data_IF_055309724143
#
_entry.id   IF_055309724143
#
_cell.length_a   1.000
_cell.length_b   1.000
_cell.length_c   1.000
_cell.angle_alpha   90.00
_cell.angle_beta   90.00
_cell.angle_gamma   90.00
#
_symmetry.space_group_name_H-M   'P 1'
#
loop_
_entity.id
_entity.type
_entity.pdbx_description
1 polymer ?
#
# COMPACT_ATOMS: atom_id res chain seq x y z
N UNK A 1 18.46 7.52 -30.69
CA UNK A 1 17.41 7.44 -29.44
C UNK A 1 18.31 7.36 -28.81
N UNK A 2 18.54 9.10 -28.12
CA UNK A 2 19.38 9.65 -27.33
C UNK A 2 18.80 9.58 -25.82
N UNK A 3 19.35 8.90 -25.19
CA UNK A 3 18.87 9.40 -23.51
C UNK A 3 20.48 9.73 -22.89
N UNK A 4 20.35 10.45 -22.99
CA UNK A 4 21.56 11.11 -22.08
C UNK A 4 21.28 12.01 -21.14
N UNK A 5 21.22 12.11 -19.69
CA UNK A 5 21.73 12.25 -18.50
C UNK A 5 22.03 11.59 -17.35
N UNK A 6 23.44 11.06 -17.69
CA UNK A 6 23.86 11.51 -16.82
C UNK A 6 24.67 12.46 -15.94
N UNK A 7 24.21 12.95 -15.03
CA UNK A 7 25.36 14.35 -14.28
C UNK A 7 24.62 14.42 -13.21
N UNK A 8 24.90 14.80 -11.75
CA UNK A 8 25.90 15.03 -11.16
C UNK A 8 25.40 14.68 -9.86
N UNK A 9 26.39 14.36 -8.68
CA UNK A 9 27.07 13.96 -7.39
C UNK A 9 26.95 15.27 -6.36
N UNK A 10 26.16 14.75 -5.48
CA UNK A 10 26.28 15.47 -4.65
C UNK A 10 26.36 17.42 -4.15
N UNK A 11 24.86 17.87 -4.73
CA UNK A 11 24.83 19.65 -4.37
C UNK A 11 22.94 18.74 -4.00
N UNK A 12 22.84 19.14 -2.48
CA UNK A 12 21.82 18.77 -2.02
C UNK A 12 20.50 19.92 -3.30
N UNK A 13 19.47 19.03 -3.49
CA UNK A 13 18.61 19.34 -4.70
C UNK A 13 18.16 20.47 -3.96
N UNK A 14 17.42 21.42 -4.68
CA UNK A 14 16.62 22.84 -3.91
C UNK A 14 15.76 21.98 -3.89
N UNK A 15 14.74 21.27 -4.31
CA UNK A 15 13.64 20.46 -3.92
C UNK A 15 13.69 19.55 -2.75
N UNK A 16 14.73 19.23 -2.71
CA UNK A 16 15.62 17.92 -0.96
C UNK A 16 15.85 19.27 -0.08
N UNK A 17 16.47 20.59 -0.27
CA UNK A 17 16.32 21.41 0.78
C UNK A 17 15.02 22.09 1.79
N UNK A 18 14.22 22.02 0.39
CA UNK A 18 13.03 22.87 0.92
C UNK A 18 11.97 21.49 1.14
N UNK A 19 12.00 20.23 1.35
CA UNK A 19 11.46 19.38 2.11
C UNK A 19 11.97 18.97 3.44
N UNK A 20 13.05 19.50 3.40
CA UNK A 20 13.84 19.27 4.96
C UNK A 20 13.23 20.29 5.74
N UNK A 21 12.15 21.42 5.65
CA UNK A 21 11.85 22.32 5.96
C UNK A 21 10.13 22.62 6.25
N UNK A 22 9.88 21.61 6.25
CA UNK A 22 8.34 21.70 5.83
C UNK A 22 7.37 22.53 6.79
N UNK A 23 8.31 23.13 7.69
CA UNK A 23 6.79 24.88 8.76
C UNK A 23 7.39 25.76 8.44
N UNK A 24 8.45 26.15 8.42
CA UNK A 24 8.93 27.16 7.59
C UNK A 24 8.79 28.20 6.95
N UNK A 25 8.37 29.45 7.29
CA UNK A 25 7.74 30.19 6.11
C UNK A 25 8.15 30.54 5.03
N UNK A 26 7.84 30.75 3.81
CA UNK A 26 8.87 30.42 2.31
C UNK A 26 10.03 31.51 2.40
N UNK A 27 10.03 32.77 2.93
CA UNK A 27 10.70 33.65 3.27
C UNK A 27 11.93 32.81 4.40
N UNK A 28 11.74 32.69 5.36
CA UNK A 28 12.53 31.71 6.11
C UNK A 28 13.78 30.88 4.89
N UNK A 29 12.87 29.90 4.29
CA UNK A 29 13.29 29.11 3.30
C UNK A 29 14.18 29.60 2.44
N UNK A 30 13.28 30.43 1.49
CA UNK A 30 14.71 31.11 0.83
C UNK A 30 15.72 32.09 1.61
N UNK A 31 15.88 32.75 2.85
CA UNK A 31 16.92 33.32 3.70
C UNK A 31 18.02 32.05 3.81
N UNK A 32 17.52 31.14 4.54
CA UNK A 32 18.31 29.85 4.63
C UNK A 32 19.16 29.42 3.15
N UNK A 33 18.01 29.29 2.64
CA UNK A 33 18.64 28.53 1.03
C UNK A 33 20.05 29.75 0.56
N UNK A 34 19.86 30.48 0.24
CA UNK A 34 20.54 31.99 -0.18
C UNK A 34 22.23 31.44 1.10
N UNK A 35 22.16 31.54 2.53
CA UNK A 35 23.01 31.22 3.14
C UNK A 35 23.76 30.16 2.69
N UNK A 36 23.21 29.18 2.35
CA UNK A 36 24.23 27.76 1.80
C UNK A 36 24.15 27.91 0.18
N UNK A 37 24.07 29.08 -0.04
CA UNK A 37 24.50 29.67 -1.98
C UNK A 37 23.46 29.24 -2.65
N UNK A 38 22.14 28.98 -2.55
CA UNK A 38 21.29 28.17 -2.97
C UNK A 38 19.67 29.22 -3.78
N UNK A 39 20.22 29.98 -4.72
CA UNK A 39 19.21 30.70 -5.73
C UNK A 39 17.66 29.79 -5.49
N UNK A 40 16.62 30.53 -4.66
CA UNK A 40 15.33 29.84 -4.76
C UNK A 40 14.72 31.47 -4.26
N UNK A 41 13.35 30.91 -5.08
CA UNK A 41 12.49 32.30 -4.63
C UNK A 41 11.05 31.84 -4.19
N UNK A 42 10.41 32.52 -3.58
CA UNK A 42 9.04 32.62 -2.52
C UNK A 42 8.08 31.69 -3.56
N UNK A 43 7.80 31.81 -4.82
CA UNK A 43 6.93 31.16 -5.89
C UNK A 43 7.15 29.98 -6.00
N UNK A 44 8.65 29.46 -6.12
CA UNK A 44 9.52 28.06 -6.56
C UNK A 44 9.29 26.95 -5.06
N UNK A 45 8.71 27.50 -3.49
CA UNK A 45 8.74 26.88 -2.65
C UNK A 45 7.31 26.62 -2.83
N UNK A 46 6.15 28.14 -2.90
CA UNK A 46 5.15 27.08 -3.03
C UNK A 46 4.73 25.82 -4.20
N UNK A 47 5.64 26.26 -4.94
CA UNK A 47 5.20 25.04 -6.23
C UNK A 47 5.67 23.92 -5.98
N UNK A 48 6.74 23.34 -5.32
CA UNK A 48 7.40 22.28 -4.36
C UNK A 48 6.52 21.66 -3.92
N UNK A 49 5.88 22.39 -2.55
CA UNK A 49 5.04 22.27 -1.50
C UNK A 49 3.73 21.49 -1.94
N UNK A 50 3.38 22.47 -3.18
CA UNK A 50 1.99 21.89 -4.20
C UNK A 50 2.26 20.70 -4.57
N UNK A 51 3.55 20.68 -5.26
CA UNK A 51 2.98 19.41 -5.92
C UNK A 51 3.74 18.12 -4.75
N UNK A 52 4.28 18.46 -3.97
CA UNK A 52 4.70 17.03 -2.81
C UNK A 52 3.01 17.02 -2.68
N UNK A 53 2.38 17.95 -1.75
CA UNK A 53 0.73 17.72 -1.59
C UNK A 53 0.12 16.73 -2.55
N UNK A 54 -0.09 17.20 -3.76
CA UNK A 54 -0.41 16.34 -4.56
C UNK A 54 -0.30 15.25 -5.41
N UNK A 55 1.33 14.93 -5.11
CA UNK A 55 2.18 13.64 -5.13
C UNK A 55 1.19 12.66 -3.77
N UNK A 56 1.10 13.11 -2.85
CA UNK A 56 1.17 12.69 -1.46
C UNK A 56 -0.75 12.20 -1.86
N UNK A 57 -1.14 13.21 -2.15
CA UNK A 57 -3.07 12.76 -2.84
C UNK A 57 -2.95 11.79 -3.49
N UNK A 58 -2.20 11.60 -4.72
CA UNK A 58 -2.14 10.38 -5.42
C UNK A 58 -1.46 9.08 -5.07
N UNK A 59 -1.24 9.05 -3.90
CA UNK A 59 -0.20 8.07 -3.81
C UNK A 59 -1.47 7.54 -2.47
N UNK A 60 -1.92 8.15 -1.60
CA UNK A 60 -2.92 7.79 -0.90
C UNK A 60 -3.99 7.44 -1.28
N UNK A 61 -4.38 7.43 -3.27
CA UNK A 61 -5.77 6.83 -3.55
C UNK A 61 -5.13 5.47 -4.07
N UNK A 62 -3.91 5.25 -4.61
CA UNK A 62 -3.59 4.40 -5.21
C UNK A 62 -3.18 3.52 -4.20
N UNK A 63 -3.02 3.70 -2.53
CA UNK A 63 -3.15 2.51 -1.56
C UNK A 63 -4.33 2.26 -1.20
N UNK A 64 -5.32 3.32 -0.94
CA UNK A 64 -6.85 2.77 -0.99
C UNK A 64 -7.28 1.81 -2.23
N UNK A 65 -6.82 1.88 -3.24
CA UNK A 65 -7.29 1.32 -4.69
C UNK A 65 -7.05 -0.01 -4.73
N UNK A 66 -5.41 -0.54 -4.14
CA UNK A 66 -4.72 -1.42 -3.52
C UNK A 66 -5.40 -2.19 -2.67
N UNK A 67 -5.77 -1.48 -1.52
CA UNK A 67 -6.12 -2.09 -0.56
C UNK A 67 -8.11 -2.92 -0.61
N UNK A 68 -8.39 -2.47 -1.75
CA UNK A 68 -9.63 -3.29 -1.94
C UNK A 68 -10.11 -4.21 -2.94
N UNK A 69 -8.96 -4.79 -2.73
CA UNK A 69 -8.46 -6.26 -3.88
C UNK A 69 -7.94 -7.37 -2.93
N UNK A 70 -8.66 -8.25 -2.38
CA UNK A 70 -9.12 -9.22 -2.41
C UNK A 70 -9.85 -10.30 -2.07
N UNK A 71 -11.26 -9.81 -2.32
CA UNK A 71 -12.48 -10.68 -2.53
C UNK A 71 -12.46 -11.69 -3.12
N UNK A 72 -11.94 -11.67 -4.67
CA UNK A 72 -11.88 -12.81 -5.13
C UNK A 72 -11.20 -14.24 -4.73
N UNK A 73 -9.86 -14.12 -3.77
CA UNK A 73 -8.65 -15.43 -3.17
C UNK A 73 -9.47 -15.52 -2.36
N UNK A 74 -10.19 -14.74 -1.30
CA UNK A 74 -10.34 -15.01 0.10
C UNK A 74 -11.78 -15.50 -0.12
N UNK A 75 -12.59 -15.67 -1.04
CA UNK A 75 -13.65 -16.75 -1.26
C UNK A 75 -13.55 -17.90 -1.60
N UNK A 76 -12.54 -18.04 -2.86
CA UNK A 76 -12.09 -19.54 -3.45
C UNK A 76 -11.28 -20.36 -1.82
N UNK A 77 -10.64 -19.62 -0.66
CA UNK A 77 -10.44 -20.01 1.12
C UNK A 77 -11.84 -20.34 1.42
N UNK A 78 -12.86 -19.55 1.63
CA UNK A 78 -13.92 -19.87 2.33
C UNK A 78 -14.83 -21.04 1.66
N UNK A 79 -15.26 -21.19 -0.09
CA UNK A 79 -15.60 -22.30 -0.22
C UNK A 79 -15.49 -23.85 -0.25
N UNK A 80 -13.92 -23.64 -0.54
CA UNK A 80 -12.56 -24.85 -0.04
C UNK A 80 -12.61 -25.39 2.11
N UNK A 81 -12.80 -24.55 2.54
CA UNK A 81 -13.46 -24.66 3.84
C UNK A 81 -14.74 -25.10 4.15
N UNK A 82 -15.55 -24.58 3.02
CA UNK A 82 -17.28 -25.04 3.65
C UNK A 82 -17.54 -26.71 2.91
N UNK A 83 -16.70 -27.03 1.63
CA UNK A 83 -16.69 -28.19 1.36
C UNK A 83 -16.36 -29.43 2.55
N UNK A 84 -14.85 -28.56 3.19
CA UNK A 84 -14.16 -29.31 4.24
C UNK A 84 -15.14 -30.30 5.17
N UNK A 85 -16.41 -29.12 5.83
CA UNK A 85 -16.99 -29.25 6.85
C UNK A 85 -18.46 -29.70 6.65
N UNK A 86 -18.51 -29.70 5.57
CA UNK A 86 -19.95 -30.76 4.85
C UNK A 86 -19.44 -31.82 4.84
N UNK A 87 -18.21 -32.52 4.22
CA UNK A 87 -17.05 -33.89 4.27
C UNK A 87 -17.27 -34.31 5.58
N UNK A 88 -17.04 -33.07 6.65
CA UNK A 88 -16.54 -33.75 8.09
C UNK A 88 -18.06 -34.21 8.61
N UNK A 89 -18.82 -33.89 8.36
CA UNK A 89 -20.46 -33.85 9.28
C UNK A 89 -20.92 -35.21 8.47
N UNK A 90 -20.88 -35.21 6.64
CA UNK A 90 -21.41 -36.22 6.14
C UNK A 90 -20.72 -37.80 6.69
N UNK A 91 -19.45 -37.39 7.28
CA UNK A 91 -18.56 -38.69 7.22
C UNK A 91 -18.77 -39.26 9.01
N UNK A 92 -19.14 -38.33 9.56
CA UNK A 92 -19.45 -38.75 11.12
C UNK A 92 -20.95 -39.13 10.81
N UNK A 93 -22.12 -38.59 10.52
CA UNK A 93 -23.40 -39.41 9.68
C UNK A 93 -23.25 -40.49 9.50
N UNK A 94 -22.25 -40.70 8.49
CA UNK A 94 -22.33 -42.40 7.56
C UNK A 94 -21.53 -43.20 8.69
N UNK A 95 -20.50 -42.87 9.96
CA UNK A 95 -20.25 -44.00 10.43
C UNK A 95 -21.72 -44.30 11.53
N UNK A 96 -21.95 -43.23 12.20
CA UNK A 96 -22.79 -43.67 12.79
C UNK A 96 -24.46 -44.97 12.49
N UNK A 97 -24.69 -44.42 11.04
CA UNK A 97 -25.49 -45.15 10.16
C UNK A 97 -24.91 -46.98 9.98
N UNK A 98 -23.62 -46.75 9.92
CA UNK A 98 -23.06 -47.81 9.54
C UNK A 98 -23.15 -48.65 10.81
N UNK A 99 -22.61 -47.87 11.90
CA UNK A 99 -22.74 -48.62 13.57
C UNK A 99 -24.18 -48.93 13.87
N UNK A 100 -25.37 -48.49 13.12
CA UNK A 100 -26.82 -48.77 13.71
C UNK A 100 -26.61 -49.59 12.64
N UNK A 101 -26.50 -49.92 11.48
CA UNK A 101 -26.39 -50.91 10.35
C UNK A 101 -26.04 -52.52 11.05
N UNK A 102 -24.23 -52.31 11.40
CA UNK A 102 -24.09 -53.16 11.92
C UNK A 102 -24.48 -53.93 13.42
N UNK A 103 -25.10 -53.25 14.35
CA UNK A 103 -25.86 -54.09 15.16
C UNK A 103 -27.29 -54.21 14.98
N UNK A 104 -27.74 -53.87 13.94
CA UNK A 104 -29.13 -54.74 13.05
C UNK A 104 -28.85 -55.73 12.84
N UNK A 105 -27.30 -56.18 12.30
CA UNK A 105 -27.25 -57.70 11.70
C UNK A 105 -26.68 -58.37 12.27
N UNK A 106 -26.06 -58.27 13.65
CA UNK A 106 -25.12 -58.73 14.43
C UNK A 106 -25.48 -58.94 15.92
N UNK A 107 -27.55 -58.72 16.07
CA UNK A 107 -28.29 -59.96 16.87
C UNK A 107 -29.10 -60.87 15.99
#
# INVERSE_FOLDING_TARGET
>A
MASKKARRKTRISKTEFVRTLPNASAQEIVAAAKKRGIKLSDRYVYVIRSKDKAGKAKRATKKAAARRTPRRAASIGLDAQLRQAIAQLGLVRAREIFGEVERAFSG
#
